data_IF_521882297574
#
_entry.id   IF_521882297574
#
_cell.length_a   1.000
_cell.length_b   1.000
_cell.length_c   1.000
_cell.angle_alpha   90.00
_cell.angle_beta   90.00
_cell.angle_gamma   90.00
#
_symmetry.space_group_name_H-M   'P 1'
#
loop_
_entity.id
_entity.type
_entity.pdbx_description
1 polymer ?
#
# COMPACT_ATOMS: atom_id res chain seq x y z
N UNK A 1 -8.35 27.15 -2.02
CA UNK A 1 -7.80 25.90 -2.41
C UNK A 1 -7.29 26.03 -3.80
N UNK A 2 -6.04 25.10 -3.98
CA UNK A 2 -5.30 24.78 -4.74
C UNK A 2 -5.82 23.93 -5.96
N UNK A 3 -6.46 24.36 -6.97
CA UNK A 3 -6.47 23.43 -7.94
C UNK A 3 -5.01 22.43 -8.90
N UNK A 4 -5.26 21.48 -9.09
CA UNK A 4 -4.47 21.21 -9.56
C UNK A 4 -4.80 20.47 -11.12
N UNK A 5 -3.85 20.69 -12.01
CA UNK A 5 -4.11 19.83 -13.35
C UNK A 5 -3.77 18.81 -13.29
N UNK A 6 -3.67 17.73 -13.79
CA UNK A 6 -2.87 16.22 -14.60
C UNK A 6 -1.67 16.88 -14.89
N UNK A 7 -1.73 17.80 -15.52
CA UNK A 7 0.01 18.22 -15.84
C UNK A 7 0.56 18.74 -15.02
N UNK A 8 -0.16 19.64 -14.15
CA UNK A 8 0.55 19.86 -13.18
C UNK A 8 0.95 19.00 -12.48
N UNK A 9 0.39 17.64 -11.73
CA UNK A 9 0.82 17.11 -11.23
C UNK A 9 1.62 16.31 -11.37
N UNK A 10 1.86 15.99 -12.97
CA UNK A 10 3.37 15.36 -13.68
C UNK A 10 4.24 16.06 -13.83
N UNK A 11 4.21 17.06 -13.87
CA UNK A 11 5.17 18.20 -13.55
C UNK A 11 5.85 18.61 -11.98
N UNK A 12 5.34 17.78 -11.36
CA UNK A 12 6.03 17.91 -10.14
C UNK A 12 7.27 16.92 -9.81
N UNK A 13 7.83 17.42 -8.66
CA UNK A 13 9.32 16.16 -8.16
C UNK A 13 8.54 14.82 -7.73
N UNK A 14 8.93 13.92 -8.66
CA UNK A 14 8.84 12.36 -8.10
C UNK A 14 8.48 12.24 -6.83
N UNK A 15 9.04 12.73 -5.74
CA UNK A 15 8.91 12.00 -4.60
C UNK A 15 8.01 12.92 -3.65
N UNK A 16 7.80 13.93 -4.05
CA UNK A 16 6.84 15.04 -3.56
C UNK A 16 5.66 14.14 -4.35
N UNK A 17 5.50 14.61 -5.52
CA UNK A 17 3.96 13.44 -5.65
C UNK A 17 3.83 12.09 -4.96
N UNK A 18 4.90 11.55 -5.45
CA UNK A 18 4.51 10.46 -4.57
C UNK A 18 3.89 10.49 -2.87
N UNK A 19 4.74 11.07 -1.93
CA UNK A 19 4.06 11.66 -0.83
C UNK A 19 2.54 12.48 -0.85
N UNK A 20 2.32 13.45 -1.60
CA UNK A 20 1.51 13.99 -2.07
C UNK A 20 0.10 12.66 -2.61
N UNK A 21 -0.01 12.26 -3.55
CA UNK A 21 -0.42 11.18 -3.54
C UNK A 21 -0.88 10.41 -2.93
N UNK A 22 0.27 9.92 -2.39
CA UNK A 22 -0.39 8.50 -0.98
C UNK A 22 -0.62 9.30 0.29
N UNK A 23 -1.21 10.50 0.20
CA UNK A 23 -1.56 11.15 1.52
C UNK A 23 -3.09 11.98 1.37
N UNK A 24 -3.59 11.83 -0.19
CA UNK A 24 -4.82 12.17 -0.51
C UNK A 24 -5.70 11.34 0.46
N UNK A 25 -5.61 9.91 0.59
CA UNK A 25 -7.28 9.55 1.40
C UNK A 25 -7.12 9.50 2.64
N UNK A 26 -6.17 10.31 3.34
CA UNK A 26 -5.48 11.11 4.21
C UNK A 26 -5.33 10.08 5.86
N UNK A 27 -5.83 9.60 6.45
CA UNK A 27 -5.30 8.90 7.45
C UNK A 27 -4.69 7.61 7.03
N UNK A 28 -4.20 6.70 7.27
CA UNK A 28 -3.57 4.96 6.76
C UNK A 28 -3.11 4.48 7.96
N UNK A 29 -3.74 3.45 8.81
CA UNK A 29 -3.30 2.39 9.56
C UNK A 29 -1.72 1.83 8.89
N UNK A 30 -1.01 1.68 9.89
CA UNK A 30 0.07 1.16 9.78
C UNK A 30 -0.14 -0.94 10.26
N UNK A 31 -0.22 -1.44 9.75
CA UNK A 31 -0.58 -2.84 9.80
C UNK A 31 0.67 -3.95 9.92
N UNK A 32 0.78 -4.90 10.55
CA UNK A 32 1.64 -5.90 10.50
C UNK A 32 1.02 -6.99 10.26
N UNK A 33 1.15 -7.49 8.69
CA UNK A 33 0.94 -8.63 8.24
C UNK A 33 2.22 -9.61 8.21
N UNK A 34 1.73 -10.90 9.14
CA UNK A 34 3.12 -12.12 9.18
C UNK A 34 2.02 -12.83 8.08
N UNK A 35 3.16 -13.41 7.52
CA UNK A 35 2.53 -14.90 6.63
C UNK A 35 3.79 -16.35 7.14
N UNK A 36 3.89 -17.08 6.69
CA UNK A 36 4.86 -18.06 6.54
C UNK A 36 4.84 -19.05 5.57
N UNK A 37 5.56 -19.63 4.81
CA UNK A 37 5.31 -20.52 3.92
C UNK A 37 5.33 -22.20 4.50
N UNK A 38 5.41 -22.89 3.46
CA UNK A 38 5.42 -24.56 3.88
C UNK A 38 6.07 -25.02 4.92
N UNK A 39 7.28 -24.41 4.70
CA UNK A 39 8.03 -25.30 5.68
C UNK A 39 8.28 -24.10 6.98
N UNK A 40 7.13 -23.47 7.35
CA UNK A 40 6.96 -22.70 8.63
C UNK A 40 8.24 -21.46 8.60
N UNK A 41 8.93 -21.35 7.60
CA UNK A 41 9.65 -20.10 7.63
C UNK A 41 8.58 -18.36 7.72
N UNK A 42 9.05 -18.15 8.73
CA UNK A 42 7.84 -16.69 8.95
C UNK A 42 8.58 -15.36 8.55
N UNK A 43 7.36 -14.26 8.18
CA UNK A 43 7.83 -13.13 7.53
C UNK A 43 7.12 -12.02 8.17
N UNK A 44 7.44 -10.74 8.15
CA UNK A 44 6.94 -9.80 8.93
C UNK A 44 6.40 -8.82 7.93
N UNK A 45 5.82 -8.03 7.53
CA UNK A 45 6.06 -6.49 6.83
C UNK A 45 4.76 -5.73 7.14
N UNK A 46 5.60 -4.18 6.44
CA UNK A 46 4.48 -3.22 7.38
C UNK A 46 3.45 -2.58 5.86
N UNK A 47 1.76 -3.07 6.14
CA UNK A 47 0.83 -2.67 5.33
C UNK A 47 0.30 -1.39 5.62
N UNK A 48 -0.66 -0.81 4.59
CA UNK A 48 -1.26 0.33 4.87
C UNK A 48 -1.93 0.81 3.99
N UNK A 49 -2.64 -0.67 3.05
CA UNK A 49 -3.70 -0.95 1.98
C UNK A 49 -4.85 -2.38 2.84
N UNK A 50 -5.31 -2.32 3.86
CA UNK A 50 -5.95 -2.67 4.46
C UNK A 50 -7.35 -2.57 4.53
N UNK A 51 -8.40 -3.11 4.32
CA UNK A 51 -9.46 -2.53 4.02
C UNK A 51 -10.42 -3.65 4.89
N UNK A 52 -11.86 -3.32 5.20
CA UNK A 52 -13.20 -4.13 5.15
C UNK A 52 -14.02 -4.31 4.65
N UNK A 53 -13.92 -5.57 3.70
CA UNK A 53 -15.46 -5.35 2.68
C UNK A 53 -16.69 -5.83 3.25
N UNK A 54 -16.48 -6.96 4.21
CA UNK A 54 -18.17 -7.00 4.49
C UNK A 54 -17.76 -7.62 6.18
N UNK A 55 -19.03 -8.34 6.81
CA UNK A 55 -19.10 -8.58 8.52
C UNK A 55 -19.82 -10.07 8.37
N UNK A 56 -20.49 -10.33 7.77
CA UNK A 56 -20.87 -11.57 7.13
C UNK A 56 -21.43 -11.89 5.44
N UNK A 57 -20.61 -12.65 5.07
CA UNK A 57 -19.34 -13.16 5.89
C UNK A 57 -18.17 -12.24 6.21
N UNK A 58 -17.11 -12.67 6.82
CA UNK A 58 -16.18 -11.30 7.54
C UNK A 58 -15.12 -11.09 6.56
N UNK A 59 -14.81 -10.39 5.99
CA UNK A 59 -13.97 -10.21 4.89
C UNK A 59 -13.30 -9.40 4.69
N UNK A 60 -11.83 -9.27 4.61
CA UNK A 60 -10.62 -8.23 4.99
C UNK A 60 -10.31 -8.22 2.84
N UNK A 61 -9.79 -7.14 2.51
CA UNK A 61 -8.79 -6.92 1.25
C UNK A 61 -7.67 -6.38 1.75
N UNK A 62 -6.35 -6.69 0.93
CA UNK A 62 -5.50 -6.14 0.70
C UNK A 62 -4.13 -5.89 -0.20
N UNK A 63 -4.18 -4.52 -0.88
CA UNK A 63 -3.74 -4.18 -1.41
C UNK A 63 -2.09 -4.58 -1.32
N UNK A 64 -1.71 -5.10 -2.62
CA UNK A 64 -0.24 -5.36 -2.51
C UNK A 64 0.00 -4.86 -4.24
N UNK A 65 1.28 -3.89 -3.67
CA UNK A 65 2.01 -3.30 -4.59
C UNK A 65 2.69 -4.15 -5.62
N UNK A 66 2.45 -3.80 -7.19
CA UNK A 66 3.45 -4.87 -8.20
C UNK A 66 4.88 -4.62 -8.26
N UNK A 67 5.35 -5.75 -7.72
CA UNK A 67 6.66 -6.25 -8.04
C UNK A 67 7.53 -6.18 -9.03
N UNK A 68 8.03 -5.15 -9.64
CA UNK A 68 8.94 -5.24 -10.56
C UNK A 68 10.00 -6.41 -10.55
N UNK A 69 10.64 -6.73 -11.54
CA UNK A 69 11.72 -8.02 -11.65
C UNK A 69 12.68 -7.45 -11.09
N UNK A 70 13.49 -7.79 -10.08
CA UNK A 70 14.73 -7.40 -9.33
C UNK A 70 14.57 -6.69 -8.41
N UNK A 71 13.00 -6.77 -7.74
CA UNK A 71 12.54 -5.66 -6.16
C UNK A 71 12.65 -7.11 -5.31
N UNK A 72 13.45 -6.50 -4.23
CA UNK A 72 13.00 -7.47 -3.06
C UNK A 72 11.85 -7.26 -1.83
N UNK A 73 11.31 -8.69 -1.52
CA UNK A 73 10.00 -8.28 -0.40
C UNK A 73 10.45 -9.25 0.38
N UNK A 74 9.82 -8.63 1.59
CA UNK A 74 9.73 -9.49 3.23
C UNK A 74 8.56 -10.19 2.99
N UNK A 75 7.63 -10.02 2.80
CA UNK A 75 6.23 -10.51 2.44
C UNK A 75 5.83 -10.50 0.66
N UNK A 76 4.42 -11.26 0.39
CA UNK A 76 3.67 -11.08 -0.51
C UNK A 76 4.18 -10.22 -1.92
#
# INVERSE_FOLDING_TARGET
MSNWTAEELEALPSRYRGNLINGIAGFKPALLVGTADRQGLSNLAVFSGVFHIGASPPVLGLIIRPCPEGTERHTL
#
